data_IF_178201893595
#
_entry.id   IF_178201893595
#
_cell.length_a   1.000
_cell.length_b   1.000
_cell.length_c   1.000
_cell.angle_alpha   90.00
_cell.angle_beta   90.00
_cell.angle_gamma   90.00
#
_symmetry.space_group_name_H-M   'P 1'
#
loop_
_entity.id
_entity.type
_entity.pdbx_description
1 polymer ?
#
# COMPACT_ATOMS: atom_id res chain seq x y z
N UNK A 1 -7.99 -5.94 21.62
CA UNK A 1 -6.82 -5.63 21.22
C UNK A 1 -7.25 -3.93 21.71
N UNK A 2 -6.12 -3.11 21.78
CA UNK A 2 -6.55 -1.85 22.10
C UNK A 2 -6.91 -0.60 21.07
N UNK A 3 -8.19 0.45 21.51
CA UNK A 3 -8.18 1.20 20.44
C UNK A 3 -7.33 1.94 19.80
N UNK A 4 -6.14 2.08 20.49
CA UNK A 4 -4.74 2.51 20.47
C UNK A 4 -3.94 1.97 19.22
N UNK A 5 -4.40 0.69 19.49
CA UNK A 5 -3.86 -0.12 18.01
C UNK A 5 -4.35 0.00 16.63
N UNK A 6 -5.81 -0.30 16.48
CA UNK A 6 -6.56 0.57 15.18
C UNK A 6 -5.95 1.99 14.96
N UNK A 7 -6.11 2.99 16.40
CA UNK A 7 -6.23 3.94 15.49
C UNK A 7 -4.63 4.08 14.90
N UNK A 8 -3.45 3.81 15.62
CA UNK A 8 -2.28 3.44 14.90
C UNK A 8 -1.82 2.80 13.53
N UNK A 9 -2.62 1.91 12.92
CA UNK A 9 -2.79 1.42 12.08
C UNK A 9 -3.62 1.90 11.03
N UNK A 10 -4.92 3.03 11.22
CA UNK A 10 -5.62 4.11 10.49
C UNK A 10 -4.36 5.42 9.70
N UNK A 11 -3.55 5.45 11.11
CA UNK A 11 -2.02 6.62 10.80
C UNK A 11 -1.66 6.05 9.93
N UNK A 12 -1.18 4.49 9.26
CA UNK A 12 0.06 4.25 8.39
C UNK A 12 -0.57 4.46 7.37
N UNK A 13 -2.12 3.50 7.45
CA UNK A 13 -2.90 4.26 5.51
C UNK A 13 -3.12 4.98 5.40
N UNK A 14 -3.18 6.21 6.41
CA UNK A 14 -2.51 7.57 5.81
C UNK A 14 -1.18 7.92 5.39
N UNK A 15 -0.05 7.54 6.02
CA UNK A 15 1.39 7.56 5.84
C UNK A 15 1.40 6.72 4.40
N UNK A 16 0.74 5.60 4.21
CA UNK A 16 1.18 5.20 2.70
C UNK A 16 0.36 5.69 1.63
N UNK A 17 -0.88 6.33 1.72
CA UNK A 17 -1.47 7.29 0.89
C UNK A 17 -1.19 8.67 0.44
N UNK A 18 -0.53 9.28 1.42
CA UNK A 18 0.51 10.07 1.47
C UNK A 18 1.90 9.86 0.71
N UNK A 19 2.21 8.68 1.09
CA UNK A 19 3.50 8.12 -0.02
C UNK A 19 3.36 7.81 -1.40
N UNK A 20 1.73 7.37 -1.52
CA UNK A 20 2.12 7.09 -3.31
C UNK A 20 1.56 8.26 -3.64
N UNK A 21 0.96 9.29 -3.01
CA UNK A 21 0.89 10.29 -3.53
C UNK A 21 1.98 11.21 -3.58
N UNK A 22 2.79 11.38 -3.11
CA UNK A 22 4.49 11.42 -3.30
C UNK A 22 5.37 11.31 -4.43
N UNK A 23 4.87 10.09 -4.80
CA UNK A 23 5.89 8.76 -5.54
C UNK A 23 5.32 9.58 -7.31
N UNK A 24 3.83 9.87 -7.25
CA UNK A 24 3.13 10.21 -8.29
C UNK A 24 3.46 11.80 -8.80
N UNK A 25 3.47 12.67 -7.76
CA UNK A 25 3.37 13.58 -7.74
C UNK A 25 5.24 13.97 -8.25
N UNK A 26 6.25 13.16 -8.32
CA UNK A 26 7.69 12.99 -8.25
C UNK A 26 7.82 12.70 -9.98
N UNK A 27 6.67 11.31 -10.19
CA UNK A 27 6.24 10.75 -11.56
C UNK A 27 5.64 12.31 -12.62
N UNK A 28 4.90 12.96 -11.68
CA UNK A 28 4.27 14.04 -12.88
C UNK A 28 5.82 15.39 -12.50
N UNK A 29 6.64 15.30 -11.92
CA UNK A 29 7.50 16.25 -12.60
C UNK A 29 8.41 15.64 -13.39
N UNK A 30 8.42 14.57 -13.39
CA UNK A 30 9.23 13.64 -13.78
C UNK A 30 10.65 13.50 -13.19
N UNK A 31 11.08 13.34 -11.73
CA UNK A 31 11.79 13.08 -10.96
C UNK A 31 11.49 11.54 -10.51
N UNK A 32 12.06 11.29 -11.30
CA UNK A 32 12.06 9.53 -10.63
C UNK A 32 13.25 8.96 -9.88
N UNK A 33 14.21 10.07 -9.37
CA UNK A 33 15.27 9.91 -7.96
C UNK A 33 13.93 9.92 -7.30
N UNK A 34 13.14 10.88 -6.65
CA UNK A 34 12.02 11.28 -5.79
C UNK A 34 11.10 10.08 -5.81
N UNK A 35 10.60 9.71 -7.14
CA UNK A 35 10.16 8.47 -6.93
C UNK A 35 10.04 6.94 -6.74
N UNK A 36 11.30 6.91 -7.04
CA UNK A 36 11.87 5.24 -6.10
C UNK A 36 12.64 5.66 -4.87
N UNK A 37 12.65 7.14 -4.33
CA UNK A 37 12.91 6.99 -2.71
C UNK A 37 10.69 6.86 -1.94
N UNK A 38 10.45 7.83 -2.29
CA UNK A 38 8.42 7.41 -1.97
C UNK A 38 8.34 5.99 -2.53
N UNK A 39 8.73 5.07 -3.14
CA UNK A 39 8.32 3.79 -3.55
C UNK A 39 8.60 2.88 -2.26
N UNK A 40 10.27 3.33 -2.67
CA UNK A 40 10.78 2.00 -0.97
C UNK A 40 10.12 2.83 -0.11
N UNK A 41 10.27 3.88 0.68
CA UNK A 41 9.16 4.54 1.90
C UNK A 41 7.70 3.92 1.90
N UNK A 42 7.18 3.42 1.03
CA UNK A 42 5.83 2.46 0.49
C UNK A 42 6.25 1.63 1.29
N UNK A 43 7.34 0.82 0.35
CA UNK A 43 7.33 -0.71 0.61
C UNK A 43 7.59 -1.13 2.20
N UNK A 44 8.59 -0.40 2.68
CA UNK A 44 8.78 -0.36 4.49
C UNK A 44 7.65 -0.38 5.11
N UNK A 45 6.67 0.85 4.65
CA UNK A 45 5.21 1.25 5.80
C UNK A 45 4.58 -0.13 5.38
N UNK A 46 4.36 -0.56 4.28
CA UNK A 46 3.55 -1.49 4.21
C UNK A 46 4.01 -3.27 4.45
N UNK A 47 5.25 -3.34 4.12
CA UNK A 47 5.70 -4.28 5.25
C UNK A 47 5.47 -4.40 6.93
N UNK A 48 5.92 -3.32 7.17
CA UNK A 48 5.69 -3.26 8.65
C UNK A 48 4.39 -2.76 8.64
N UNK A 49 3.48 -3.05 7.96
CA UNK A 49 2.22 -2.72 8.63
C UNK A 49 1.24 -4.27 8.11
N UNK A 50 1.95 -5.07 7.16
CA UNK A 50 1.34 -6.24 6.94
C UNK A 50 1.83 -7.40 7.75
N UNK A 51 3.28 -7.06 8.46
CA UNK A 51 3.77 -7.72 9.88
C UNK A 51 2.51 -7.80 11.12
N UNK A 52 2.49 -6.42 11.24
CA UNK A 52 1.63 -6.32 12.26
C UNK A 52 0.26 -6.66 11.95
N UNK A 53 -0.21 -6.95 11.15
CA UNK A 53 -1.71 -7.18 10.75
C UNK A 53 -1.70 -8.89 11.04
N UNK A 54 -1.02 -9.21 10.38
CA UNK A 54 -0.92 -10.81 10.47
C UNK A 54 -0.21 -11.65 11.31
N UNK A 55 0.43 -11.06 11.82
CA UNK A 55 0.78 -11.53 13.68
C UNK A 55 -0.05 -11.45 14.85
N UNK A 56 -1.13 -9.86 14.85
CA UNK A 56 -1.64 -9.57 15.75
C UNK A 56 -3.27 -9.31 15.26
N UNK A 57 -3.29 -9.22 14.39
CA UNK A 57 -4.38 -8.87 13.97
C UNK A 57 -5.44 -10.40 12.95
N UNK A 58 -5.13 -10.56 11.78
CA UNK A 58 -5.34 -11.81 11.09
C UNK A 58 -5.37 -13.02 11.98
N UNK A 59 -4.03 -13.44 12.66
CA UNK A 59 -4.10 -14.91 13.33
C UNK A 59 -5.38 -15.03 14.74
N UNK A 60 -6.08 -13.76 14.85
CA UNK A 60 -7.34 -13.64 15.90
C UNK A 60 -8.93 -13.58 14.83
N UNK A 61 -8.85 -14.07 13.98
CA UNK A 61 -9.92 -13.61 13.19
C UNK A 61 -10.48 -15.04 13.27
N UNK A 62 -12.11 -14.98 14.12
CA UNK A 62 -12.93 -16.23 14.04
C UNK A 62 -12.88 -16.67 12.79
N UNK A 63 -13.76 -18.08 12.56
CA UNK A 63 -14.05 -18.73 11.13
C UNK A 63 -15.33 -18.17 10.54
N UNK A 64 -16.23 -17.28 11.45
CA UNK A 64 -17.74 -16.37 10.91
C UNK A 64 -17.31 -15.22 10.65
N UNK A 65 -15.96 -14.60 10.73
CA UNK A 65 -15.66 -13.62 9.61
C UNK A 65 -16.14 -13.22 8.68
N UNK A 66 -15.90 -11.79 8.45
CA UNK A 66 -16.75 -10.88 6.92
C UNK A 66 -15.89 -11.99 6.04
N UNK A 67 -14.94 -11.67 6.43
CA UNK A 67 -13.96 -11.96 5.17
C UNK A 67 -12.72 -13.32 5.92
N UNK A 68 -12.59 -14.15 5.52
CA UNK A 68 -11.74 -15.55 6.20
C UNK A 68 -10.28 -14.34 6.14
N UNK A 69 -9.55 -14.81 6.87
CA UNK A 69 -7.37 -14.41 6.66
C UNK A 69 -7.04 -14.83 5.49
N UNK A 70 -7.84 -15.76 4.74
CA UNK A 70 -6.97 -16.52 3.32
C UNK A 70 -7.30 -14.97 2.37
N UNK A 71 -8.15 -14.11 2.62
CA UNK A 71 -8.81 -13.03 1.55
C UNK A 71 -7.60 -11.85 1.61
N UNK A 72 -7.10 -11.56 3.20
CA UNK A 72 -5.94 -10.51 3.78
C UNK A 72 -5.00 -11.09 3.35
N UNK A 73 -4.63 -12.27 3.54
CA UNK A 73 -3.39 -12.51 2.78
C UNK A 73 -2.87 -12.61 1.82
N UNK A 74 -4.00 -12.79 0.80
CA UNK A 74 -3.76 -13.25 -0.91
C UNK A 74 -3.50 -11.18 -1.39
N UNK A 75 -4.77 -10.12 -0.38
CA UNK A 75 -4.41 -9.20 -1.05
C UNK A 75 -3.21 -8.39 -0.43
N UNK A 76 -2.49 -8.35 0.79
CA UNK A 76 -0.82 -8.86 1.04
C UNK A 76 -0.11 -9.14 0.01
N UNK A 77 -0.22 -10.71 0.02
CA UNK A 77 0.71 -11.13 -1.39
C UNK A 77 0.67 -10.36 -2.44
N UNK A 78 -0.52 -9.68 -2.73
CA UNK A 78 -0.81 -8.96 -4.46
C UNK A 78 -0.40 -7.55 -4.32
N UNK A 79 -0.19 -6.94 -3.04
CA UNK A 79 0.00 -5.44 -2.71
C UNK A 79 2.09 -5.47 -3.01
N UNK A 80 2.62 -6.45 -2.58
CA UNK A 80 3.95 -7.11 -2.39
C UNK A 80 4.34 -7.30 -3.71
N UNK A 81 3.76 -8.15 -4.28
CA UNK A 81 3.95 -8.43 -5.55
C UNK A 81 3.84 -7.01 -6.66
N UNK A 82 2.73 -6.17 -6.67
CA UNK A 82 2.75 -5.25 -7.59
C UNK A 82 3.51 -3.89 -6.80
N UNK A 83 4.44 -3.99 -5.50
CA UNK A 83 5.11 -3.05 -5.04
C UNK A 83 6.28 -3.06 -5.28
N UNK A 84 6.79 -4.44 -6.16
CA UNK A 84 8.20 -5.21 -6.31
C UNK A 84 8.11 -4.83 -8.23
N UNK A 85 7.00 -5.49 -8.51
CA UNK A 85 6.64 -4.62 -10.39
C UNK A 85 6.97 -3.13 -10.38
N UNK A 86 6.29 -2.46 -9.38
CA UNK A 86 7.12 -0.88 -9.09
C UNK A 86 8.30 -0.84 -9.16
N UNK A 87 8.69 -1.28 -8.35
CA UNK A 87 10.76 -1.31 -8.23
C UNK A 87 11.02 -1.58 -9.26
N UNK A 88 10.98 -2.79 -9.95
CA UNK A 88 11.45 -3.09 -11.15
C UNK A 88 11.41 -2.23 -12.55
N UNK A 89 9.89 -1.32 -12.51
CA UNK A 89 9.83 -0.32 -13.18
C UNK A 89 10.63 0.55 -13.27
N UNK A 90 10.28 1.53 -11.79
CA UNK A 90 11.10 2.70 -11.86
C UNK A 90 12.63 2.59 -12.09
N UNK A 91 13.34 1.11 -11.37
CA UNK A 91 15.11 1.24 -11.65
C UNK A 91 15.31 1.79 -13.07
N UNK A 92 14.59 0.99 -14.21
CA UNK A 92 14.83 0.97 -15.75
C UNK A 92 14.99 1.95 -15.96
N UNK A 93 14.38 3.24 -15.62
CA UNK A 93 13.84 4.43 -15.98
C UNK A 93 15.47 5.04 -15.90
N UNK A 94 15.81 6.29 -16.60
CA UNK A 94 16.90 7.73 -15.67
C UNK A 94 16.44 7.90 -14.99
N UNK A 95 17.23 8.65 -14.12
CA UNK A 95 17.06 9.62 -12.73
C UNK A 95 16.08 10.96 -12.94
N UNK A 96 15.65 11.50 -14.31
CA UNK A 96 14.64 12.12 -14.37
C UNK A 96 14.65 12.02 -16.14
N UNK A 97 12.72 12.14 -16.15
CA UNK A 97 12.03 12.37 -17.36
C UNK A 97 11.59 12.81 -17.50
N UNK A 98 12.42 13.39 -19.61
CA UNK A 98 11.28 14.88 -19.54
C UNK A 98 10.27 14.79 -20.68
N UNK A 99 10.08 13.67 -21.48
CA UNK A 99 8.99 13.71 -22.21
C UNK A 99 7.30 13.32 -21.13
N UNK A 100 6.62 14.07 -21.58
CA UNK A 100 5.63 14.51 -21.24
C UNK A 100 4.71 12.90 -21.15
N UNK A 101 4.68 12.04 -22.08
CA UNK A 101 3.83 11.21 -22.49
C UNK A 101 4.34 10.25 -21.86
N UNK A 102 5.58 9.88 -21.62
CA UNK A 102 6.21 9.20 -20.55
C UNK A 102 5.78 9.36 -18.84
N UNK A 103 5.69 10.58 -18.52
CA UNK A 103 5.23 10.94 -16.94
C UNK A 103 3.58 10.43 -17.12
N UNK A 104 2.68 10.91 -17.86
CA UNK A 104 1.58 10.60 -18.26
C UNK A 104 1.56 9.05 -18.10
N UNK A 105 2.26 8.11 -18.57
CA UNK A 105 1.68 6.58 -18.59
C UNK A 105 1.97 6.16 -17.60
N UNK A 106 3.41 6.89 -16.91
CA UNK A 106 3.74 6.43 -15.47
C UNK A 106 2.39 6.57 -14.49
N UNK A 107 1.93 7.64 -14.72
CA UNK A 107 1.17 8.35 -13.39
C UNK A 107 -0.50 6.92 -13.85
N UNK A 108 -0.71 6.91 -15.25
CA UNK A 108 -1.80 5.68 -15.41
C UNK A 108 -1.81 4.63 -15.14
N UNK A 109 -0.72 4.06 -15.53
CA UNK A 109 -0.45 2.66 -14.94
C UNK A 109 0.10 2.96 -13.34
N UNK A 110 0.02 3.48 -12.33
CA UNK A 110 0.04 3.57 -10.97
C UNK A 110 -1.57 3.95 -10.27
N UNK A 111 -2.02 3.69 -11.15
CA UNK A 111 -3.68 3.55 -10.31
C UNK A 111 -4.33 2.31 -10.06
N UNK A 112 -3.60 1.25 -10.54
CA UNK A 112 -3.68 -0.25 -10.08
C UNK A 112 -3.44 -0.79 -9.02
N UNK A 113 -2.12 0.02 -8.26
CA UNK A 113 -1.65 0.09 -7.10
C UNK A 113 -2.24 0.78 -6.28
N UNK A 114 -2.61 2.07 -6.31
CA UNK A 114 -3.62 2.88 -5.46
C UNK A 114 -4.96 2.47 -5.09
N UNK A 115 -5.14 1.92 -6.24
CA UNK A 115 -6.87 1.27 -6.06
C UNK A 115 -6.40 0.00 -5.18
N UNK A 116 -6.03 -0.65 -4.89
CA UNK A 116 -5.25 -1.52 -4.47
C UNK A 116 -5.55 -1.35 -3.41
N UNK A 117 -4.68 -0.64 -3.01
CA UNK A 117 -4.47 -0.05 -1.60
C UNK A 117 -5.56 0.24 -0.75
N UNK A 118 -6.07 1.07 -1.86
CA UNK A 118 -7.69 1.38 -0.82
C UNK A 118 -8.37 1.37 -0.65
N UNK A 119 -8.85 -0.23 -1.29
CA UNK A 119 -9.15 -1.21 -1.36
C UNK A 119 -9.19 -2.23 -0.20
N UNK A 120 -7.90 -2.28 0.37
CA UNK A 120 -7.26 -3.36 0.98
C UNK A 120 -7.80 -1.85 2.41
N UNK A 121 -7.15 -1.17 2.57
CA UNK A 121 -7.54 -0.30 3.67
C UNK A 121 -9.03 -0.25 3.74
N UNK A 122 -9.84 0.25 2.75
CA UNK A 122 -11.30 -0.03 3.51
C UNK A 122 -12.01 -1.37 3.95
N UNK A 123 -11.43 -2.49 3.00
CA UNK A 123 -11.68 -4.05 4.11
C UNK A 123 -11.41 -4.05 5.52
N UNK A 124 -10.23 -3.53 5.44
CA UNK A 124 -9.32 -3.62 7.26
C UNK A 124 -10.44 -2.71 8.37
N UNK A 125 -10.64 -1.32 7.86
CA UNK A 125 -11.32 -0.93 8.41
C UNK A 125 -12.87 -1.15 8.88
N UNK A 126 -13.72 -1.70 7.52
CA UNK A 126 -15.01 -1.92 7.60
C UNK A 126 -15.19 -3.63 8.12
N UNK A 127 -14.13 -4.03 8.01
CA UNK A 127 -14.34 -5.53 8.65
C UNK A 127 -13.18 -5.48 9.51
N UNK A 128 -11.63 -6.68 9.10
CA UNK A 128 -10.98 -6.79 10.41
C UNK A 128 -10.82 -5.90 11.41
N UNK A 129 -10.93 -4.25 11.79
CA UNK A 129 -10.76 -3.95 12.61
C UNK A 129 -12.10 -3.82 13.55
N UNK A 130 -13.36 -3.89 12.71
CA UNK A 130 -14.59 -4.04 13.71
C UNK A 130 -14.27 -5.61 13.96
N UNK A 131 -14.11 -6.63 13.62
CA UNK A 131 -14.23 -8.17 14.35
C UNK A 131 -13.33 -7.94 15.35
N UNK A 132 -12.23 -7.62 15.12
CA UNK A 132 -11.53 -7.41 16.43
C UNK A 132 -11.16 -6.83 17.71
N UNK A 133 -11.81 -5.63 17.42
CA UNK A 133 -12.47 -4.67 18.74
C UNK A 133 -14.16 -5.42 18.53
N UNK A 134 -14.60 -5.87 18.52
CA UNK A 134 -15.66 -6.79 19.14
C UNK A 134 -15.37 -8.14 19.97
#
# INVERSE_FOLDING_TARGET
>A
MTANTIAHLCKQHDAMLQTMQRMRLAMLAGDITSARAARDALHALQAEHIAAEESDLISRLGTSARWSAKVYLAEHAKLAAMTEEWRARLERLPAHTVEPERRLALLDASLPLQHLLEHHFEREEKGLFVEIAG
#
